data_IF_698674507898
#
_entry.id   IF_698674507898
#
_cell.length_a   1.000
_cell.length_b   1.000
_cell.length_c   1.000
_cell.angle_alpha   90.00
_cell.angle_beta   90.00
_cell.angle_gamma   90.00
#
_symmetry.space_group_name_H-M   'P 1'
#
loop_
_entity.id
_entity.type
_entity.pdbx_description
1 polymer ?
#
# COMPACT_ATOMS: atom_id res chain seq x y z
N UNK A 1 -22.20 39.17 -20.10
CA UNK A 1 -21.42 38.10 -20.50
C UNK A 1 -20.46 38.63 -21.27
N UNK A 2 -19.12 39.01 -20.70
CA UNK A 2 -18.33 39.15 -20.74
C UNK A 2 -17.58 38.97 -22.27
N UNK A 3 -17.22 39.91 -23.53
CA UNK A 3 -17.14 38.90 -24.79
C UNK A 3 -15.61 38.12 -24.44
N UNK A 4 -15.10 37.38 -24.95
CA UNK A 4 -13.99 36.89 -25.47
C UNK A 4 -13.05 37.75 -25.56
N UNK A 5 -12.97 38.89 -26.06
CA UNK A 5 -11.75 39.63 -26.57
C UNK A 5 -11.40 40.66 -25.37
N UNK A 6 -12.19 40.55 -24.39
CA UNK A 6 -11.84 42.00 -23.47
C UNK A 6 -11.40 40.73 -22.53
N UNK A 7 -11.25 39.53 -22.36
CA UNK A 7 -10.33 38.69 -21.23
C UNK A 7 -8.73 38.19 -22.03
N UNK A 8 -9.12 38.46 -23.26
CA UNK A 8 -7.70 38.02 -24.03
C UNK A 8 -6.87 39.85 -23.81
N UNK A 9 -7.49 40.54 -24.02
CA UNK A 9 -6.60 42.11 -23.50
C UNK A 9 -6.37 42.42 -22.39
N UNK A 10 -7.02 41.71 -21.34
CA UNK A 10 -7.04 42.53 -19.95
C UNK A 10 -5.84 41.61 -19.15
N UNK A 11 -6.45 39.81 -19.39
CA UNK A 11 -6.22 38.96 -18.39
C UNK A 11 -4.75 38.44 -18.75
N UNK A 12 -4.11 38.94 -19.60
CA UNK A 12 -2.47 38.53 -20.06
C UNK A 12 -2.60 37.02 -20.74
N UNK A 13 -3.30 36.67 -20.71
CA UNK A 13 -3.76 35.10 -21.35
C UNK A 13 -3.56 34.94 -22.56
N UNK A 14 -2.19 34.09 -23.33
CA UNK A 14 -2.27 34.04 -24.69
C UNK A 14 -3.44 33.23 -25.30
N UNK A 15 -3.75 33.22 -26.72
CA UNK A 15 -5.12 32.35 -27.35
C UNK A 15 -4.32 30.31 -27.04
N UNK A 16 -3.10 30.47 -27.18
CA UNK A 16 -2.63 28.76 -26.72
C UNK A 16 -2.90 28.69 -25.19
N UNK A 17 -3.22 29.41 -24.52
CA UNK A 17 -3.66 29.23 -23.01
C UNK A 17 -4.92 29.13 -22.93
N UNK A 18 -5.59 29.86 -23.64
CA UNK A 18 -6.70 29.73 -23.10
C UNK A 18 -7.57 28.35 -24.00
N UNK A 19 -7.11 28.31 -25.35
CA UNK A 19 -7.47 26.93 -25.81
C UNK A 19 -7.24 25.79 -25.22
N UNK A 20 -6.11 26.07 -24.71
CA UNK A 20 -5.52 24.48 -23.64
C UNK A 20 -6.82 24.53 -22.63
N UNK A 21 -6.88 25.80 -21.46
CA UNK A 21 -7.48 26.06 -20.69
C UNK A 21 -9.00 25.52 -20.71
N UNK A 22 -9.78 26.06 -21.75
CA UNK A 22 -10.97 25.22 -22.48
C UNK A 22 -11.12 23.74 -22.68
N UNK A 23 -10.17 23.26 -23.14
CA UNK A 23 -9.90 22.19 -23.56
C UNK A 23 -9.75 21.24 -22.26
N UNK A 24 -8.07 21.39 -21.05
CA UNK A 24 -8.98 20.86 -19.92
C UNK A 24 -10.18 21.02 -19.38
N UNK A 25 -10.17 22.13 -19.37
CA UNK A 25 -12.00 21.92 -18.26
C UNK A 25 -13.06 21.16 -19.18
N UNK A 26 -13.22 21.15 -20.45
CA UNK A 26 -13.93 20.16 -20.82
C UNK A 26 -13.25 18.48 -20.61
N UNK A 27 -12.42 18.09 -20.78
CA UNK A 27 -11.44 17.01 -20.51
C UNK A 27 -11.96 16.60 -18.92
N UNK A 28 -11.94 17.44 -17.98
CA UNK A 28 -12.14 17.21 -16.60
C UNK A 28 -13.54 17.42 -16.22
N UNK A 29 -14.51 17.95 -17.17
CA UNK A 29 -16.51 17.72 -17.33
C UNK A 29 -16.24 16.51 -17.86
N UNK A 30 -15.65 15.96 -18.59
CA UNK A 30 -16.17 14.38 -19.12
C UNK A 30 -15.44 13.35 -18.39
N UNK A 31 -14.83 13.68 -18.07
CA UNK A 31 -14.09 12.41 -16.32
C UNK A 31 -14.88 12.52 -15.62
N UNK A 32 -15.67 13.76 -15.21
CA UNK A 32 -16.83 14.05 -13.94
C UNK A 32 -17.90 13.50 -14.08
N UNK A 33 -18.21 13.73 -15.71
CA UNK A 33 -19.49 13.21 -15.52
C UNK A 33 -19.39 11.86 -16.09
N UNK A 34 -18.51 10.84 -16.59
CA UNK A 34 -18.57 9.43 -16.72
C UNK A 34 -18.22 8.40 -15.54
N UNK A 35 -16.89 9.23 -14.34
CA UNK A 35 -16.33 8.51 -13.34
C UNK A 35 -16.79 9.58 -11.63
N UNK A 36 -17.44 10.57 -12.02
CA UNK A 36 -18.15 11.18 -10.68
C UNK A 36 -17.17 12.27 -10.35
N UNK A 37 -17.69 13.12 -9.37
CA UNK A 37 -16.42 14.38 -9.09
C UNK A 37 -15.79 13.44 -8.27
N UNK A 38 -13.97 13.79 -8.17
CA UNK A 38 -13.47 13.23 -7.01
C UNK A 38 -13.60 14.05 -5.74
N UNK A 39 -13.64 12.84 -5.00
CA UNK A 39 -14.01 13.10 -3.71
C UNK A 39 -13.06 14.53 -2.60
N UNK A 40 -12.31 14.36 -3.24
CA UNK A 40 -11.45 15.75 -3.02
C UNK A 40 -10.03 16.03 -4.19
N UNK A 41 -10.45 17.44 -4.29
CA UNK A 41 -9.88 18.19 -5.19
C UNK A 41 -8.21 18.45 -4.86
N UNK A 42 -7.22 18.16 -5.24
CA UNK A 42 -5.94 17.98 -4.87
C UNK A 42 -5.55 19.83 -4.65
N UNK A 43 -5.83 20.20 -3.08
CA UNK A 43 -5.71 21.52 -2.81
C UNK A 43 -7.09 21.99 -1.95
N UNK A 44 -7.97 21.44 -1.78
CA UNK A 44 -9.10 22.07 -1.27
C UNK A 44 -8.95 21.48 0.38
N UNK A 45 -8.37 22.36 1.12
CA UNK A 45 -8.00 22.06 2.56
C UNK A 45 -9.18 21.59 3.37
N UNK A 46 -9.28 20.57 3.14
CA UNK A 46 -10.44 19.79 4.39
C UNK A 46 -10.46 20.67 5.80
N UNK A 47 -11.21 20.60 6.54
CA UNK A 47 -10.91 21.70 7.42
C UNK A 47 -10.17 21.12 9.04
N UNK A 48 -10.08 21.48 9.96
CA UNK A 48 -8.71 21.92 10.64
C UNK A 48 -9.34 20.65 11.30
N UNK A 49 -9.32 19.08 11.14
CA UNK A 49 -8.85 18.02 12.33
C UNK A 49 -7.55 18.49 12.92
N UNK A 50 -8.01 19.05 14.15
CA UNK A 50 -6.91 19.22 15.21
C UNK A 50 -6.45 17.90 15.10
N UNK A 51 -6.10 16.70 15.00
CA UNK A 51 -4.96 16.01 14.96
C UNK A 51 -4.09 15.18 14.04
N UNK A 52 -2.94 15.87 14.15
CA UNK A 52 -1.75 15.20 13.35
C UNK A 52 -1.89 14.09 13.05
N UNK A 53 -1.38 13.68 11.48
CA UNK A 53 -0.91 12.43 10.96
C UNK A 53 -0.20 11.47 12.41
N UNK A 54 -0.89 10.65 12.38
CA UNK A 54 0.01 9.20 13.30
C UNK A 54 0.58 8.39 12.40
N UNK A 55 1.80 8.88 12.75
CA UNK A 55 2.76 8.10 12.23
C UNK A 55 3.25 6.32 12.96
N UNK A 56 2.87 6.33 14.26
CA UNK A 56 2.42 5.30 14.45
C UNK A 56 2.08 4.23 14.75
N UNK A 57 0.46 4.31 14.63
CA UNK A 57 -0.61 4.19 13.51
C UNK A 57 -0.11 3.25 12.32
N UNK A 58 0.78 4.13 11.41
CA UNK A 58 1.18 3.86 10.11
C UNK A 58 1.90 2.51 10.17
N UNK A 59 2.67 2.79 11.28
CA UNK A 59 3.98 1.94 11.53
C UNK A 59 3.45 0.49 12.09
N UNK A 60 2.50 0.35 13.18
CA UNK A 60 1.82 -0.42 13.90
C UNK A 60 1.14 -1.70 12.57
N UNK A 61 0.32 -0.80 11.69
CA UNK A 61 -0.28 -1.52 10.31
C UNK A 61 1.15 -2.36 9.73
N UNK A 62 2.06 -1.38 9.30
CA UNK A 62 2.94 -1.94 8.80
C UNK A 62 3.57 -3.42 9.55
N UNK A 63 3.72 -3.34 10.50
CA UNK A 63 3.87 -4.23 11.31
C UNK A 63 3.20 -5.57 10.96
N UNK A 64 1.78 -5.14 11.84
CA UNK A 64 0.85 -6.20 11.76
C UNK A 64 1.13 -7.58 10.14
N UNK A 65 0.63 -6.40 9.20
CA UNK A 65 0.81 -6.46 8.02
C UNK A 65 1.91 -7.28 7.65
N UNK A 66 3.39 -7.04 8.15
CA UNK A 66 4.43 -7.29 7.77
C UNK A 66 5.39 -6.93 6.24
N UNK A 67 4.37 -6.00 5.86
CA UNK A 67 4.84 -5.17 5.10
C UNK A 67 6.11 -4.44 4.83
N UNK A 68 7.06 -4.88 3.99
CA UNK A 68 8.53 -4.44 3.90
C UNK A 68 9.03 -3.65 2.85
N UNK A 69 8.03 -3.54 1.82
CA UNK A 69 7.41 -2.40 0.91
C UNK A 69 7.28 -1.25 0.77
N UNK A 70 7.79 -0.14 0.96
CA UNK A 70 7.46 1.22 0.79
C UNK A 70 6.07 1.41 -0.36
N UNK A 71 5.98 1.20 -1.55
CA UNK A 71 5.30 1.23 -2.53
C UNK A 71 3.92 0.55 -2.27
N UNK A 72 3.94 -1.08 -1.88
CA UNK A 72 3.20 -1.51 -1.30
C UNK A 72 2.59 -0.99 0.06
N UNK A 73 3.55 -0.50 1.02
CA UNK A 73 2.52 0.15 2.15
C UNK A 73 1.65 1.82 2.11
N UNK A 74 1.88 2.39 0.89
CA UNK A 74 1.51 3.62 0.37
C UNK A 74 0.10 2.66 -0.24
N UNK A 75 -0.17 1.87 -0.85
CA UNK A 75 -0.78 1.59 -1.88
C UNK A 75 -2.17 0.78 -0.57
N UNK A 76 -1.78 -0.01 0.03
CA UNK A 76 -2.45 -0.59 1.16
C UNK A 76 -3.23 0.00 2.26
N UNK A 77 -2.18 1.08 2.67
CA UNK A 77 -2.78 2.58 3.67
C UNK A 77 -4.21 3.04 2.85
N UNK A 78 -3.61 3.86 1.64
CA UNK A 78 -4.40 4.48 0.92
C UNK A 78 -5.95 3.93 0.52
N UNK A 79 -5.91 2.55 0.10
CA UNK A 79 -6.87 2.04 0.22
C UNK A 79 -8.03 2.09 1.19
N UNK A 80 -7.22 2.29 2.67
CA UNK A 80 -8.41 2.42 3.63
C UNK A 80 -9.02 3.70 3.98
N UNK A 81 -8.39 4.74 3.49
CA UNK A 81 -9.31 5.64 3.54
C UNK A 81 -10.95 5.94 2.64
N UNK A 82 -10.65 4.69 1.82
CA UNK A 82 -12.13 5.07 1.30
C UNK A 82 -13.14 3.64 2.23
N UNK A 83 -14.34 4.33 1.84
CA UNK A 83 -15.42 3.36 2.67
C UNK A 83 -15.49 2.53 2.07
N UNK A 84 -16.07 2.55 0.30
CA UNK A 84 -15.99 1.64 -0.55
C UNK A 84 -15.00 1.11 -0.96
N UNK A 85 -14.92 -0.53 -0.23
CA UNK A 85 -13.82 -1.09 -0.44
C UNK A 85 -13.87 -1.58 -1.92
N UNK A 86 -12.68 -1.25 -2.60
CA UNK A 86 -13.20 -2.11 -4.15
C UNK A 86 -12.17 -3.38 -4.39
N UNK A 87 -11.75 -3.97 -2.84
CA UNK A 87 -11.47 -5.58 -3.63
C UNK A 87 -12.60 -6.51 -3.45
N UNK A 88 -12.79 -7.26 -4.65
CA UNK A 88 -13.69 -8.14 -5.05
C UNK A 88 -13.44 -9.51 -4.83
N UNK A 89 -12.55 -9.79 -3.35
CA UNK A 89 -11.92 -11.15 -3.07
C UNK A 89 -12.75 -11.32 -1.31
N UNK A 90 -13.54 -12.26 -0.74
CA UNK A 90 -13.85 -12.40 0.28
C UNK A 90 -12.82 -11.01 1.16
N UNK A 91 -13.95 -10.27 2.14
CA UNK A 91 -12.93 -9.35 2.66
C UNK A 91 -13.23 -10.49 4.04
N UNK A 92 -12.11 -10.32 4.35
CA UNK A 92 -11.35 -10.68 5.78
C UNK A 92 -12.09 -9.73 6.94
N UNK A 93 -12.77 -10.30 8.18
CA UNK A 93 -13.11 -9.50 9.23
C UNK A 93 -11.73 -8.71 9.64
N UNK A 94 -10.88 -9.09 9.46
CA UNK A 94 -9.44 -8.20 9.57
C UNK A 94 -9.16 -7.02 8.94
N UNK A 95 -9.99 -7.23 8.02
CA UNK A 95 -9.51 -6.04 7.14
C UNK A 95 -10.83 -4.88 7.14
N UNK A 96 -11.67 -5.61 7.48
CA UNK A 96 -12.95 -4.52 7.94
C UNK A 96 -12.42 -3.35 9.51
N UNK A 97 -11.80 -4.43 9.86
CA UNK A 97 -11.59 -3.70 11.55
C UNK A 97 -10.03 -3.01 11.02
N UNK A 98 -9.38 -3.12 10.37
CA UNK A 98 -8.66 -2.23 9.50
C UNK A 98 -9.22 -1.13 9.30
N UNK A 99 -10.23 -0.89 8.25
CA UNK A 99 -10.81 0.02 8.02
C UNK A 99 -11.65 1.21 9.20
N UNK A 100 -11.92 0.32 9.90
CA UNK A 100 -12.21 0.70 11.33
C UNK A 100 -11.40 1.81 12.03
N UNK A 101 -10.42 1.06 11.72
CA UNK A 101 -9.03 1.57 13.23
C UNK A 101 -8.51 3.01 12.00
N UNK A 102 -7.93 2.06 10.69
CA UNK A 102 -7.27 3.22 10.27
C UNK A 102 -7.58 4.55 9.26
N UNK A 103 -9.46 4.51 8.97
CA UNK A 103 -9.80 4.98 7.93
C UNK A 103 -9.29 6.53 8.13
N UNK A 104 -9.29 7.28 9.20
CA UNK A 104 -9.30 8.78 8.99
C UNK A 104 -7.58 8.90 9.64
N UNK A 105 -6.85 7.89 9.67
CA UNK A 105 -5.58 8.43 9.50
C UNK A 105 -5.31 7.78 8.15
N UNK A 106 -5.78 7.21 7.55
CA UNK A 106 -5.53 6.78 5.85
C UNK A 106 -5.94 8.02 4.76
N UNK A 107 -7.31 8.82 5.45
CA UNK A 107 -7.56 10.28 5.00
C UNK A 107 -6.35 10.94 4.69
N UNK A 108 -5.96 11.25 6.20
CA UNK A 108 -5.03 12.40 6.28
C UNK A 108 -3.70 11.68 5.40
N UNK A 109 -3.27 10.53 5.36
CA UNK A 109 -2.16 10.16 4.99
C UNK A 109 -2.33 10.36 3.39
N UNK A 110 -3.48 10.14 2.77
CA UNK A 110 -3.71 10.55 1.41
C UNK A 110 -3.25 12.22 0.99
N UNK A 111 -3.56 13.04 2.16
CA UNK A 111 -3.00 14.57 1.78
C UNK A 111 -1.16 15.09 2.64
N UNK A 112 -0.93 14.14 3.51
CA UNK A 112 0.51 14.21 3.60
C UNK A 112 1.40 14.36 2.95
N UNK A 113 1.84 15.56 3.27
CA UNK A 113 3.31 15.97 2.23
C UNK A 113 4.24 15.20 2.59
N UNK A 114 4.82 14.29 3.02
CA UNK A 114 6.03 13.78 3.64
C UNK A 114 5.05 12.11 3.38
N UNK A 115 4.33 11.82 3.14
CA UNK A 115 3.74 10.44 3.07
C UNK A 115 4.83 9.61 2.97
N UNK A 116 5.47 9.65 1.70
CA UNK A 116 6.86 8.60 1.25
C UNK A 116 7.50 8.27 2.15
N UNK A 117 8.07 9.68 2.75
CA UNK A 117 9.22 9.10 4.22
C UNK A 117 8.12 8.82 5.07
N UNK A 118 6.99 9.12 5.36
CA UNK A 118 6.45 8.40 6.76
C UNK A 118 6.31 6.74 6.36
N UNK A 119 6.12 6.59 5.07
CA UNK A 119 5.84 5.14 5.03
C UNK A 119 7.08 4.68 4.83
N UNK A 120 8.78 5.23 4.23
CA UNK A 120 9.86 4.31 4.79
C UNK A 120 10.36 4.20 6.14
N UNK A 121 10.01 4.92 7.18
CA UNK A 121 9.93 5.27 8.40
C UNK A 121 9.28 3.85 9.21
N UNK A 122 8.17 3.53 8.81
CA UNK A 122 7.84 2.58 9.05
C UNK A 122 7.59 1.06 8.35
N UNK A 123 8.20 0.89 7.48
CA UNK A 123 8.60 -0.33 6.52
C UNK A 123 10.23 -0.27 7.61
N UNK A 124 11.39 0.53 7.62
CA UNK A 124 12.50 0.16 8.16
C UNK A 124 11.91 -0.04 9.97
N UNK A 125 11.11 0.60 10.38
CA UNK A 125 10.70 -0.15 11.79
C UNK A 125 10.01 -1.59 11.72
N UNK A 126 9.18 -1.65 10.82
CA UNK A 126 8.37 -3.70 10.60
C UNK A 126 9.90 -4.13 9.79
N UNK A 127 10.97 -3.67 8.92
CA UNK A 127 12.15 -4.65 8.90
C UNK A 127 13.21 -5.00 10.49
N UNK A 128 13.12 -4.08 11.24
CA UNK A 128 13.93 -3.62 12.62
C UNK A 128 13.22 -4.51 13.56
N UNK A 129 11.97 -4.37 13.29
CA UNK A 129 11.17 -5.51 14.45
C UNK A 129 11.25 -7.07 13.81
N UNK A 130 11.35 -7.49 12.64
CA UNK A 130 11.02 -8.71 11.84
C UNK A 130 12.75 -9.46 12.03
N UNK A 131 13.42 -8.85 12.03
CA UNK A 131 15.01 -8.40 12.64
C UNK A 131 15.22 -9.19 14.01
N UNK A 132 14.63 -8.51 14.80
CA UNK A 132 14.53 -8.24 16.26
C UNK A 132 14.10 -9.99 16.67
N UNK A 133 12.77 -10.14 16.09
CA UNK A 133 12.13 -11.53 15.97
C UNK A 133 13.02 -12.98 16.05
N UNK A 134 13.86 -12.24 14.35
CA UNK A 134 14.57 -13.25 13.70
C UNK A 134 15.67 -13.82 14.63
N UNK A 135 16.47 -12.94 15.15
CA UNK A 135 17.70 -12.98 16.20
C UNK A 135 17.11 -13.80 17.57
N UNK A 136 15.87 -13.38 18.02
CA UNK A 136 15.54 -14.20 19.37
C UNK A 136 15.34 -15.28 19.20
N UNK A 137 15.03 -16.11 17.96
CA UNK A 137 14.62 -16.97 17.75
C UNK A 137 15.66 -17.83 17.41
N UNK A 138 14.98 -19.36 18.06
CA UNK A 138 16.62 -20.18 18.18
C UNK A 138 16.06 -21.01 16.53
N UNK A 139 17.48 -21.20 15.65
CA UNK A 139 17.04 -21.64 14.17
C UNK A 139 16.67 -22.78 14.36
N UNK A 140 15.77 -23.95 15.18
CA UNK A 140 15.38 -24.84 14.73
C UNK A 140 13.55 -24.44 14.68
N UNK A 141 13.55 -23.68 15.30
CA UNK A 141 12.16 -22.73 15.69
C UNK A 141 11.40 -22.08 14.31
N UNK A 142 12.69 -21.23 13.86
CA UNK A 142 13.01 -20.62 12.52
C UNK A 142 12.08 -21.78 11.49
N UNK A 143 13.02 -22.46 11.41
CA UNK A 143 12.73 -23.79 10.21
C UNK A 143 11.70 -24.06 10.49
N UNK A 144 10.93 -24.78 11.57
CA UNK A 144 9.57 -25.53 11.78
C UNK A 144 8.31 -24.44 11.11
N UNK A 145 9.13 -23.08 11.75
CA UNK A 145 7.84 -21.80 11.61
C UNK A 145 7.66 -21.31 10.08
N UNK A 146 8.98 -21.50 9.62
CA UNK A 146 9.12 -21.44 7.84
C UNK A 146 8.40 -22.50 7.07
N UNK A 147 8.38 -23.93 7.48
CA UNK A 147 8.04 -24.88 6.61
C UNK A 147 6.77 -25.23 7.31
N UNK A 148 5.89 -24.52 8.35
CA UNK A 148 4.68 -24.61 8.67
C UNK A 148 3.69 -23.55 7.85
N UNK A 149 3.89 -22.38 7.71
CA UNK A 149 3.91 -21.41 6.84
C UNK A 149 3.67 -21.93 5.11
N UNK A 150 4.65 -22.75 5.14
CA UNK A 150 4.76 -23.08 3.15
C UNK A 150 3.87 -23.86 3.30
N UNK A 151 3.72 -25.27 4.02
CA UNK A 151 2.90 -26.27 4.36
C UNK A 151 1.40 -25.90 4.28
N UNK A 152 0.95 -24.48 5.06
CA UNK A 152 -0.28 -23.96 4.42
C UNK A 152 -0.50 -23.28 3.40
N UNK A 153 0.46 -22.45 2.55
CA UNK A 153 0.51 -21.92 1.28
C UNK A 153 0.28 -22.92 0.63
N UNK A 154 1.20 -24.01 0.58
CA UNK A 154 0.53 -25.28 -0.26
C UNK A 154 -0.73 -25.62 -0.20
N UNK A 155 -1.48 -25.77 1.10
CA UNK A 155 -2.77 -26.18 1.15
C UNK A 155 -4.00 -25.54 0.34
N UNK A 156 -3.18 -24.06 0.45
CA UNK A 156 -4.27 -23.36 -0.29
C UNK A 156 -4.09 -23.06 -1.77
N UNK A 157 -3.01 -22.89 -2.45
CA UNK A 157 -2.65 -23.09 -3.52
C UNK A 157 -3.26 -24.58 -4.37
N UNK A 158 -3.41 -25.43 -3.56
CA UNK A 158 -4.14 -26.99 -3.93
C UNK A 158 -2.99 -27.88 -5.26
N UNK A 159 -2.04 -27.44 -5.39
CA UNK A 159 -0.96 -27.70 -6.12
C UNK A 159 -0.09 -28.92 -5.29
N UNK A 160 -0.66 -30.02 -4.87
CA UNK A 160 0.53 -30.80 -3.99
C UNK A 160 1.63 -31.39 -4.48
N UNK A 161 1.65 -31.95 -5.55
CA UNK A 161 2.39 -32.68 -6.60
C UNK A 161 3.60 -31.76 -6.72
N UNK A 162 3.59 -30.52 -7.06
CA UNK A 162 5.08 -29.38 -7.37
C UNK A 162 5.70 -29.54 -6.63
N UNK A 163 5.08 -29.72 -5.45
CA UNK A 163 5.56 -29.49 -4.27
C UNK A 163 6.08 -30.15 -3.21
N UNK A 164 5.81 -31.24 -3.33
CA UNK A 164 6.17 -32.19 -2.53
C UNK A 164 7.68 -32.93 -3.83
N UNK A 165 8.03 -32.51 -4.76
CA UNK A 165 9.02 -32.81 -5.64
C UNK A 165 9.95 -31.67 -5.30
N UNK A 166 9.65 -30.48 -5.10
CA UNK A 166 10.83 -29.72 -4.77
C UNK A 166 10.93 -29.78 -3.34
N UNK A 167 10.25 -29.86 -2.06
CA UNK A 167 10.51 -30.34 -1.10
C UNK A 167 11.25 -31.56 -0.98
N UNK A 168 11.25 -32.64 -1.56
CA UNK A 168 12.43 -33.57 -1.70
C UNK A 168 13.79 -33.60 -2.35
N UNK A 169 13.48 -31.95 -3.41
CA UNK A 169 14.74 -31.85 -3.96
C UNK A 169 15.45 -31.10 -2.85
N UNK A 170 14.81 -30.13 -1.78
CA UNK A 170 15.51 -29.59 -0.78
C UNK A 170 16.03 -30.78 0.44
N UNK A 171 15.31 -31.90 0.39
CA UNK A 171 15.44 -32.25 1.41
C UNK A 171 17.01 -33.62 0.88
N UNK A 172 16.66 -33.76 -0.32
CA UNK A 172 17.96 -34.38 -0.76
C UNK A 172 19.83 -33.44 -0.76
N UNK A 173 19.43 -32.38 -0.96
CA UNK A 173 20.57 -31.66 -1.51
C UNK A 173 20.88 -31.12 0.08
N UNK A 174 20.24 -31.55 1.44
CA UNK A 174 20.30 -31.05 2.70
C UNK A 174 21.40 -31.79 3.05
N UNK A 175 20.72 -33.61 2.90
CA UNK A 175 21.20 -35.08 2.79
C UNK A 175 22.40 -34.70 2.13
N UNK A 176 22.79 -34.66 1.31
CA UNK A 176 24.03 -34.25 0.44
C UNK A 176 25.01 -33.67 0.59
N UNK A 177 24.72 -32.41 1.11
CA UNK A 177 25.80 -32.01 1.38
C UNK A 177 26.25 -32.29 3.18
N UNK A 178 25.32 -32.99 4.08
CA UNK A 178 26.15 -33.68 5.06
C UNK A 178 26.97 -34.76 4.80
N UNK A 179 27.28 -35.22 3.55
CA UNK A 179 28.00 -36.51 2.80
C UNK A 179 29.35 -35.43 3.09
N UNK A 180 29.47 -34.01 2.91
CA UNK A 180 30.74 -33.31 2.61
C UNK A 180 31.65 -33.12 4.32
N UNK A 181 32.08 -34.33 4.42
CA UNK A 181 33.00 -33.79 5.46
C UNK A 181 33.94 -32.85 5.17
N UNK A 182 34.48 -31.73 5.24
CA UNK A 182 36.15 -30.70 4.72
C UNK A 182 36.71 -31.73 5.34
N UNK A 183 37.44 -32.62 4.83
CA UNK A 183 38.96 -33.10 5.33
C UNK A 183 39.72 -31.53 4.86
#
# INVERSE_FOLDING_TARGET
>A
MKDIKWVFEHCGVTRGEFFYAVKVKDTFSKVVSEYGQPETLPGTSMEKSSQKFNHTLLADFAKSRRITDVQILMWEYAHLAHRDCDRSSEISKQHDEDHIEHIENARKFLHFPDRKRAARNAVDVTRAAIYAELKRMPNIKYIENESLKMGEELVKRGDFQSLVGQAMLYLFNVVSFHKFKFF
#
